data_IF_971625539074
#
_entry.id   IF_971625539074
#
_cell.length_a   1.000
_cell.length_b   1.000
_cell.length_c   1.000
_cell.angle_alpha   90.00
_cell.angle_beta   90.00
_cell.angle_gamma   90.00
#
_symmetry.space_group_name_H-M   'P 1'
#
loop_
_entity.id
_entity.type
_entity.pdbx_description
1 polymer ?
#
# COMPACT_ATOMS: atom_id res chain seq x y z
N UNK A 1 25.99 31.92 8.68
CA UNK A 1 24.57 31.44 7.63
C UNK A 1 25.07 30.52 6.96
N UNK A 2 24.08 29.12 7.02
CA UNK A 2 24.21 27.89 6.19
C UNK A 2 23.89 28.73 4.82
N UNK A 3 24.75 28.36 3.53
CA UNK A 3 24.81 29.01 2.15
C UNK A 3 24.17 27.42 1.41
N UNK A 4 22.82 27.28 0.95
CA UNK A 4 21.77 26.71 -0.11
C UNK A 4 22.74 26.75 -0.82
N UNK A 5 22.96 25.72 -1.41
CA UNK A 5 23.41 25.05 -3.19
C UNK A 5 22.66 24.20 -3.44
N UNK A 6 21.99 24.73 -4.50
CA UNK A 6 20.88 23.32 -4.95
C UNK A 6 21.61 23.09 -6.50
N UNK A 7 22.35 23.49 -6.51
CA UNK A 7 23.49 23.07 -8.04
C UNK A 7 23.78 22.40 -7.91
N UNK A 8 23.96 21.53 -6.72
CA UNK A 8 24.49 19.78 -6.53
C UNK A 8 23.43 18.54 -6.82
N UNK A 9 22.11 19.26 -7.05
CA UNK A 9 20.95 18.25 -7.53
C UNK A 9 21.12 18.15 -8.69
N UNK A 10 21.67 19.05 -9.80
CA UNK A 10 22.09 18.62 -10.75
C UNK A 10 23.14 18.00 -11.02
N UNK A 11 24.20 17.72 -10.03
CA UNK A 11 25.36 17.00 -10.57
C UNK A 11 24.74 15.38 -10.08
N UNK A 12 23.68 15.01 -9.39
CA UNK A 12 23.53 14.13 -8.51
C UNK A 12 22.12 13.56 -9.32
N UNK A 13 21.07 14.34 -10.62
CA UNK A 13 19.92 14.08 -10.98
C UNK A 13 19.85 12.46 -11.28
N UNK A 14 20.84 12.37 -11.90
CA UNK A 14 20.43 10.69 -12.17
C UNK A 14 20.53 9.69 -11.35
N UNK A 15 21.22 9.79 -10.01
CA UNK A 15 20.82 9.13 -8.98
C UNK A 15 18.91 9.67 -8.70
N UNK A 16 18.78 10.57 -8.50
CA UNK A 16 17.47 11.13 -7.92
C UNK A 16 16.32 10.20 -8.63
N UNK A 17 16.63 10.15 -10.77
CA UNK A 17 15.65 9.72 -11.50
C UNK A 17 15.78 8.40 -11.11
N UNK A 18 16.49 7.78 -10.81
CA UNK A 18 16.91 6.23 -11.33
C UNK A 18 16.42 6.03 -9.89
N UNK A 19 16.54 6.45 -8.37
CA UNK A 19 15.67 6.08 -7.67
C UNK A 19 13.82 6.49 -7.40
N UNK A 20 13.94 7.52 -7.90
CA UNK A 20 12.58 7.63 -8.00
C UNK A 20 11.74 6.58 -8.93
N UNK A 21 12.29 5.75 -10.22
CA UNK A 21 11.86 4.92 -10.65
C UNK A 21 11.33 3.68 -9.75
N UNK A 22 12.48 3.47 -9.14
CA UNK A 22 12.66 2.28 -8.20
C UNK A 22 11.39 2.43 -7.22
N UNK A 23 11.71 3.78 -6.70
CA UNK A 23 9.92 4.22 -5.59
C UNK A 23 8.74 4.05 -6.79
N UNK A 24 8.43 4.52 -7.57
CA UNK A 24 7.27 4.16 -8.79
C UNK A 24 7.11 3.17 -8.97
N UNK A 25 8.10 2.06 -9.40
CA UNK A 25 8.19 0.92 -10.01
C UNK A 25 7.53 -0.26 -8.53
N UNK A 26 8.45 0.14 -7.75
CA UNK A 26 8.03 -0.78 -6.47
C UNK A 26 7.04 -0.76 -5.69
N UNK A 27 6.20 0.85 -5.78
CA UNK A 27 4.65 1.44 -5.08
C UNK A 27 4.26 0.14 -5.77
N UNK A 28 4.14 0.49 -7.50
CA UNK A 28 2.95 -0.72 -8.25
C UNK A 28 3.56 -1.94 -7.94
N UNK A 29 4.51 -2.84 -8.02
CA UNK A 29 4.44 -3.86 -7.08
C UNK A 29 3.61 -4.42 -5.88
N UNK A 30 3.83 -3.38 -4.61
CA UNK A 30 3.83 -3.33 -3.55
C UNK A 30 1.95 -3.06 -3.37
N UNK A 31 1.02 -2.60 -4.26
CA UNK A 31 0.09 -2.36 -4.18
C UNK A 31 -0.81 -3.22 -4.92
N UNK A 32 -0.34 -3.51 -5.60
CA UNK A 32 -0.80 -4.93 -6.45
C UNK A 32 -0.43 -6.22 -6.02
N UNK A 33 0.04 -6.85 -5.60
CA UNK A 33 0.21 -7.60 -4.71
C UNK A 33 -0.54 -7.90 -2.90
N UNK A 34 -0.27 -6.79 -2.32
CA UNK A 34 -0.76 -5.77 -1.58
C UNK A 34 -2.29 -6.29 -1.33
N UNK A 35 -2.97 -5.42 -2.97
CA UNK A 35 -4.37 -6.10 -3.40
C UNK A 35 -4.98 -6.99 -3.45
N UNK A 36 -4.02 -8.15 -4.21
CA UNK A 36 -4.55 -9.46 -4.13
C UNK A 36 -4.06 -9.83 -2.94
N UNK A 37 -2.96 -9.90 -1.67
CA UNK A 37 -3.21 -10.60 -0.40
C UNK A 37 -4.77 -9.66 0.29
N UNK A 38 -4.80 -8.29 0.36
CA UNK A 38 -6.33 -7.70 0.51
C UNK A 38 -7.39 -8.68 -0.13
N UNK A 39 -7.60 -9.41 -1.35
CA UNK A 39 -8.52 -9.91 -1.06
C UNK A 39 -9.41 -11.25 -0.88
N UNK A 40 -7.60 -11.99 -0.81
CA UNK A 40 -7.76 -13.47 -0.10
C UNK A 40 -8.37 -13.29 1.73
N UNK A 41 -7.42 -12.24 2.38
CA UNK A 41 -7.84 -11.99 3.47
C UNK A 41 -9.14 -11.22 3.97
N UNK A 42 -9.61 -10.59 2.86
CA UNK A 42 -11.20 -10.12 3.02
C UNK A 42 -11.93 -10.91 3.17
N UNK A 43 -11.86 -12.00 1.46
CA UNK A 43 -12.51 -13.29 1.63
C UNK A 43 -12.41 -14.33 2.43
N UNK A 44 -11.45 -14.94 2.82
CA UNK A 44 -10.93 -15.51 4.05
C UNK A 44 -11.99 -15.03 5.39
N UNK A 45 -11.67 -14.14 5.74
CA UNK A 45 -12.51 -13.88 6.65
C UNK A 45 -14.24 -13.35 6.78
N UNK A 46 -14.52 -13.63 5.68
CA UNK A 46 -15.92 -13.66 5.58
C UNK A 46 -16.21 -15.01 5.60
N UNK A 47 -15.61 -16.48 5.38
CA UNK A 47 -15.95 -17.14 5.23
C UNK A 47 -16.49 -17.82 6.40
N UNK A 48 -17.62 -18.90 5.78
CA UNK A 48 -18.40 -19.77 6.90
C UNK A 48 -17.96 -20.41 7.53
N UNK A 49 -16.54 -20.80 7.23
CA UNK A 49 -15.84 -22.37 7.62
C UNK A 49 -14.72 -21.39 8.55
N UNK A 50 -15.05 -21.76 9.87
CA UNK A 50 -14.60 -21.28 10.78
C UNK A 50 -12.78 -21.49 10.63
N UNK A 51 -11.95 -22.23 10.66
CA UNK A 51 -10.61 -22.13 10.38
C UNK A 51 -10.24 -21.41 9.03
N UNK A 52 -11.03 -21.39 8.61
CA UNK A 52 -10.16 -19.95 6.93
C UNK A 52 -10.34 -18.28 7.98
N UNK A 53 -11.24 -18.30 8.17
CA UNK A 53 -12.27 -17.41 8.86
C UNK A 53 -10.99 -17.12 10.11
N UNK A 54 -10.45 -17.66 11.02
CA UNK A 54 -9.50 -17.57 12.23
C UNK A 54 -7.95 -17.13 11.41
N UNK A 55 -8.02 -17.99 10.23
CA UNK A 55 -6.44 -17.72 9.70
C UNK A 55 -6.76 -16.03 9.02
N UNK A 56 -7.53 -16.27 8.31
CA UNK A 56 -7.55 -14.57 7.56
C UNK A 56 -7.42 -13.80 9.09
N UNK A 57 -8.10 -13.55 9.84
CA UNK A 57 -7.81 -12.63 10.77
C UNK A 57 -7.14 -12.91 11.72
N UNK A 58 -6.17 -13.57 11.79
CA UNK A 58 -4.89 -13.79 12.37
C UNK A 58 -4.08 -13.41 11.58
N UNK A 59 -4.23 -13.56 10.44
CA UNK A 59 -2.85 -12.53 9.60
C UNK A 59 -3.27 -10.99 9.22
N UNK A 60 -4.56 -10.69 9.67
CA UNK A 60 -5.15 -9.40 9.05
C UNK A 60 -4.54 -8.36 10.20
N UNK A 61 -5.04 -9.16 11.83
CA UNK A 61 -3.98 -8.45 12.80
C UNK A 61 -2.73 -8.63 13.56
N UNK A 62 -2.12 -9.44 12.54
CA UNK A 62 -0.86 -9.72 12.67
C UNK A 62 -0.04 -8.83 12.32
N UNK A 63 -0.10 -8.39 11.33
CA UNK A 63 -0.05 -7.61 10.26
C UNK A 63 -0.61 -5.71 10.49
N UNK A 64 -1.05 -5.76 11.20
CA UNK A 64 -1.68 -4.39 11.34
C UNK A 64 -1.47 -3.88 12.83
N UNK A 65 -1.06 -4.32 13.32
CA UNK A 65 -0.50 -4.68 14.85
C UNK A 65 0.93 -4.23 14.88
N UNK A 66 1.66 -4.96 14.08
CA UNK A 66 3.29 -4.26 14.19
C UNK A 66 3.26 -3.45 13.43
N UNK A 67 4.52 -2.79 13.62
CA UNK A 67 5.19 -1.82 13.21
C UNK A 67 5.87 -2.02 11.80
N UNK A 68 5.28 -1.33 10.45
CA UNK A 68 6.20 -1.95 9.20
C UNK A 68 7.48 -2.12 9.19
N UNK A 69 8.33 -0.98 9.87
CA UNK A 69 9.87 -0.93 9.84
C UNK A 69 10.41 -2.31 10.67
N UNK A 70 9.57 -2.56 11.80
CA UNK A 70 9.97 -4.07 12.64
C UNK A 70 9.96 -5.14 11.62
N UNK A 71 8.85 -5.49 10.59
CA UNK A 71 8.01 -6.11 9.89
C UNK A 71 9.13 -6.17 8.71
N UNK A 72 9.67 -4.89 8.26
CA UNK A 72 10.81 -5.31 6.88
C UNK A 72 12.01 -5.81 7.86
N UNK A 73 12.62 -5.32 8.80
CA UNK A 73 13.93 -6.03 9.40
C UNK A 73 13.61 -7.30 9.51
N UNK A 74 12.40 -7.89 10.29
CA UNK A 74 12.25 -9.29 10.20
C UNK A 74 12.21 -9.96 9.21
N UNK A 75 11.76 -9.78 8.46
CA UNK A 75 11.48 -10.45 6.82
C UNK A 75 12.96 -10.93 6.01
N UNK A 76 13.65 -9.68 6.39
CA UNK A 76 15.17 -9.57 6.27
C UNK A 76 16.23 -10.35 6.25
N UNK A 77 16.28 -10.19 7.75
CA UNK A 77 17.20 -10.72 8.56
C UNK A 77 16.22 -12.23 9.32
N UNK A 78 15.19 -12.51 9.84
CA UNK A 78 14.79 -13.67 10.44
C UNK A 78 13.99 -14.30 9.76
N UNK A 79 13.35 -14.17 8.24
CA UNK A 79 12.69 -15.30 7.64
C UNK A 79 13.39 -16.11 7.17
N UNK A 80 14.49 -15.40 6.63
CA UNK A 80 15.74 -16.92 5.87
C UNK A 80 16.04 -17.40 6.97
N UNK A 81 16.73 -17.28 7.81
CA UNK A 81 16.93 -18.31 8.66
C UNK A 81 16.34 -19.16 9.19
N UNK A 82 14.88 -18.66 9.37
CA UNK A 82 13.59 -19.52 9.74
C UNK A 82 13.40 -20.55 8.60
N UNK A 83 12.74 -20.02 7.26
CA UNK A 83 12.71 -20.66 6.34
C UNK A 83 13.76 -21.20 5.83
N UNK A 84 15.08 -21.24 5.85
CA UNK A 84 16.06 -21.97 5.24
C UNK A 84 16.63 -20.92 3.67
N UNK A 85 16.03 -20.07 3.16
CA UNK A 85 15.86 -19.29 1.97
C UNK A 85 16.70 -18.13 2.27
N UNK A 86 17.07 -17.60 0.85
CA UNK A 86 18.00 -16.48 0.74
C UNK A 86 17.31 -15.38 0.24
N UNK A 87 17.27 -14.45 0.92
CA UNK A 87 16.31 -12.93 0.14
C UNK A 87 17.18 -11.96 0.13
N UNK A 88 16.78 -11.21 -0.91
CA UNK A 88 17.50 -10.02 -1.30
C UNK A 88 17.10 -8.97 -0.70
N UNK A 89 17.62 -7.67 -0.45
CA UNK A 89 16.76 -6.67 0.23
C UNK A 89 15.26 -5.84 -0.26
N UNK A 90 15.70 -6.29 -2.17
CA UNK A 90 14.44 -6.46 -2.61
C UNK A 90 13.18 -7.06 -2.24
N UNK A 91 13.32 -8.51 -2.35
CA UNK A 91 12.34 -9.66 -2.43
C UNK A 91 11.59 -9.66 -0.98
N UNK A 92 12.61 -9.46 0.20
CA UNK A 92 11.99 -9.54 1.77
C UNK A 92 11.19 -7.57 1.77
N UNK A 93 11.84 -6.76 1.38
CA UNK A 93 11.08 -5.31 1.10
C UNK A 93 9.99 -5.50 0.61
N UNK A 94 9.61 -6.43 -0.54
CA UNK A 94 8.46 -6.28 -1.42
C UNK A 94 7.81 -7.25 -0.52
N UNK A 95 8.22 -8.44 -0.29
CA UNK A 95 6.38 -9.25 0.74
C UNK A 95 6.41 -8.42 1.77
N UNK A 96 7.43 -7.76 2.67
CA UNK A 96 6.69 -7.21 4.05
C UNK A 96 5.47 -6.21 3.57
N UNK A 97 6.07 -4.96 2.85
CA UNK A 97 5.53 -4.56 2.18
C UNK A 97 3.73 -4.93 1.55
N UNK A 98 3.99 -5.97 1.01
CA UNK A 98 2.82 -6.64 0.40
C UNK A 98 1.58 -6.80 1.55
N UNK A 99 2.33 -8.03 2.21
CA UNK A 99 1.68 -8.75 3.33
C UNK A 99 0.92 -7.56 4.07
N UNK A 100 1.62 -6.42 4.66
CA UNK A 100 1.38 -5.21 5.28
C UNK A 100 0.50 -4.86 4.44
N UNK A 101 0.44 -4.23 3.38
CA UNK A 101 -0.36 -3.37 3.03
C UNK A 101 -1.78 -4.22 2.30
N UNK A 102 -1.93 -5.52 2.51
CA UNK A 102 -2.82 -6.93 2.05
C UNK A 102 -3.38 -6.48 3.25
N UNK A 103 -3.05 -6.86 4.64
CA UNK A 103 -3.71 -6.69 5.81
C UNK A 103 -4.95 -5.43 5.36
N UNK A 104 -4.43 -4.29 5.66
CA UNK A 104 -4.93 -2.95 5.52
C UNK A 104 -5.91 -2.62 4.24
N UNK A 105 -5.92 -3.74 3.02
CA UNK A 105 -7.12 -3.27 2.00
C UNK A 105 -8.08 -4.69 2.37
N UNK A 106 -7.67 -6.07 2.93
CA UNK A 106 -8.80 -6.66 3.45
C UNK A 106 -9.49 -5.99 4.12
N UNK A 107 -9.45 -4.84 5.26
CA UNK A 107 -10.07 -4.53 5.74
C UNK A 107 -11.33 -3.61 5.29
N UNK A 108 -10.52 -3.20 4.53
CA UNK A 108 -11.25 -1.76 3.63
C UNK A 108 -12.05 -2.62 2.57
N UNK A 109 -12.12 -3.55 2.22
CA UNK A 109 -12.63 -4.27 1.11
C UNK A 109 -13.94 -5.21 1.91
N UNK A 110 -13.40 -5.47 3.30
CA UNK A 110 -14.46 -6.44 4.26
C UNK A 110 -15.23 -5.04 4.37
N UNK A 111 -15.20 -4.25 4.97
CA UNK A 111 -15.74 -3.04 5.45
C UNK A 111 -16.60 -2.46 4.30
N UNK A 112 -16.29 -2.37 2.94
CA UNK A 112 -17.16 -2.01 2.11
C UNK A 112 -18.15 -3.37 1.59
N UNK A 113 -18.06 -4.14 1.80
CA UNK A 113 -19.12 -5.64 1.76
C UNK A 113 -19.86 -5.46 2.63
N UNK A 114 -19.63 -5.14 4.09
CA UNK A 114 -20.49 -5.33 5.04
C UNK A 114 -21.67 -4.15 5.60
N UNK A 115 -20.78 -2.88 4.39
CA UNK A 115 -21.16 -1.65 4.53
C UNK A 115 -22.97 -1.42 3.73
N UNK A 116 -23.19 -2.59 3.04
CA UNK A 116 -24.06 -2.60 2.39
C UNK A 116 -25.14 -3.38 2.94
N UNK A 117 -26.79 -2.59 2.61
CA UNK A 117 -27.68 -2.82 3.82
C UNK A 117 -28.33 -4.08 3.65
N UNK A 118 -28.46 -4.77 4.50
CA UNK A 118 -29.17 -6.16 4.30
C UNK A 118 -30.45 -5.73 3.60
N UNK A 119 -31.03 -5.13 3.27
CA UNK A 119 -31.97 -5.14 2.55
C UNK A 119 -32.15 -5.33 1.09
N UNK A 120 -30.91 -4.93 1.25
CA UNK A 120 -30.29 -5.08 -0.80
C UNK A 120 -30.02 -6.68 -1.18
N UNK A 121 -30.16 -7.45 0.32
CA UNK A 121 -29.97 -8.80 0.03
C UNK A 121 -31.21 -9.60 0.05
N UNK A 122 -31.99 -8.74 1.25
CA UNK A 122 -33.56 -9.57 0.99
C UNK A 122 -34.02 -9.44 -0.10
N UNK A 123 -33.66 -8.27 -0.80
CA UNK A 123 -34.93 -7.42 -1.93
C UNK A 123 -34.37 -9.14 -2.96
N UNK A 124 -33.08 -8.72 -2.92
CA UNK A 124 -32.63 -10.11 -4.22
C UNK A 124 -33.25 -11.13 -3.94
N UNK A 125 -33.39 -11.55 -2.85
CA UNK A 125 -33.41 -13.20 -2.43
C UNK A 125 -35.36 -12.90 -3.02
N UNK A 126 -35.86 -12.13 -2.41
CA UNK A 126 -37.42 -11.91 -2.93
C UNK A 126 -37.60 -11.67 -4.00
N UNK A 127 -36.68 -11.27 -5.24
CA UNK A 127 -36.68 -11.56 -6.54
C UNK A 127 -36.34 -13.02 -6.98
N UNK A 128 -35.75 -13.93 -6.10
CA UNK A 128 -35.62 -15.20 -6.89
C UNK A 128 -33.91 -15.51 -7.27
N UNK A 129 -33.29 -14.40 -6.79
CA UNK A 129 -31.59 -14.84 -7.06
C UNK A 129 -31.06 -15.36 -5.90
N UNK A 130 -30.27 -16.16 -6.32
CA UNK A 130 -28.96 -16.72 -5.47
C UNK A 130 -28.36 -15.92 -4.68
N UNK A 131 -27.26 -16.14 -3.72
CA UNK A 131 -27.01 -15.82 -2.80
C UNK A 131 -25.48 -15.35 -3.71
N UNK A 132 -25.40 -15.93 -4.88
CA UNK A 132 -24.02 -15.71 -5.76
C UNK A 132 -24.45 -14.73 -6.42
N UNK A 133 -25.75 -15.03 -7.00
CA UNK A 133 -26.15 -13.23 -7.68
C UNK A 133 -26.35 -12.56 -6.60
N UNK A 134 -26.95 -12.06 -6.24
CA UNK A 134 -27.38 -11.53 -5.49
C UNK A 134 -25.81 -10.63 -4.72
N UNK A 135 -24.90 -11.06 -4.39
CA UNK A 135 -23.70 -10.68 -4.47
C UNK A 135 -23.02 -10.18 -5.59
N UNK A 136 -23.32 -10.43 -6.57
CA UNK A 136 -22.22 -10.80 -7.95
C UNK A 136 -23.11 -8.95 -8.53
N UNK A 137 -24.33 -9.10 -8.70
CA UNK A 137 -25.13 -7.83 -9.27
C UNK A 137 -25.69 -7.16 -8.59
N UNK A 138 -25.56 -6.82 -7.33
CA UNK A 138 -26.39 -6.06 -6.20
C UNK A 138 -25.05 -5.33 -5.66
N UNK A 139 -24.42 -6.67 -4.09
CA UNK A 139 -23.70 -6.12 -3.77
C UNK A 139 -22.67 -5.68 -4.06
N UNK A 140 -22.13 -6.38 -4.96
CA UNK A 140 -20.27 -5.99 -5.00
C UNK A 140 -20.47 -4.96 -5.78
N UNK A 141 -20.94 -4.01 -7.08
CA UNK A 141 -21.09 -3.25 -7.37
C UNK A 141 -20.98 -2.32 -6.91
N UNK A 142 -21.65 -1.81 -5.75
CA UNK A 142 -21.96 -0.71 -4.53
C UNK A 142 -20.91 -1.17 -3.66
N UNK A 143 -20.54 -2.16 -3.08
CA UNK A 143 -19.84 -2.03 -2.30
C UNK A 143 -18.01 -1.58 -3.02
N UNK A 144 -18.04 -1.99 -4.56
CA UNK A 144 -16.39 -1.25 -4.85
C UNK A 144 -16.65 -0.01 -4.92
N UNK A 145 -18.05 0.77 -5.13
CA UNK A 145 -17.96 1.84 -5.14
C UNK A 145 -17.60 3.02 -3.89
N UNK A 146 -18.07 2.47 -3.03
CA UNK A 146 -17.92 2.83 -1.41
C UNK A 146 -16.12 2.82 -0.89
N UNK A 147 -15.56 1.55 -1.53
CA UNK A 147 -14.38 1.07 -1.05
C UNK A 147 -13.22 1.72 -1.69
N UNK A 148 -13.51 2.38 -3.36
CA UNK A 148 -12.60 2.84 -3.86
C UNK A 148 -11.61 4.03 -3.20
N UNK A 149 -12.48 5.17 -2.64
CA UNK A 149 -11.80 6.31 -2.12
C UNK A 149 -10.84 5.63 -0.99
N UNK A 150 -11.47 4.50 0.18
CA UNK A 150 -10.32 4.19 1.16
C UNK A 150 -9.08 3.25 0.22
N UNK A 151 -9.14 2.30 -1.01
CA UNK A 151 -8.42 2.26 -1.24
C UNK A 151 -7.11 2.79 -1.96
N UNK A 152 -7.81 4.38 -2.42
CA UNK A 152 -6.81 5.08 -3.39
C UNK A 152 -5.86 5.67 -1.98
N UNK A 153 -6.99 5.52 -0.98
CA UNK A 153 -5.92 6.51 0.25
C UNK A 153 -4.77 5.45 0.56
N UNK A 154 -5.08 4.18 1.02
CA UNK A 154 -4.43 3.63 1.51
C UNK A 154 -3.37 3.11 0.18
N UNK A 155 -3.41 3.23 -0.94
CA UNK A 155 -2.32 3.07 -2.06
C UNK A 155 -1.33 4.28 -1.87
N UNK A 156 -1.82 5.46 -1.75
CA UNK A 156 -1.21 6.73 -1.29
C UNK A 156 -0.14 5.91 -0.35
N UNK A 157 -0.78 5.79 0.85
CA UNK A 157 0.01 5.02 1.97
C UNK A 157 1.00 4.23 1.83
N UNK A 158 0.69 3.49 1.31
CA UNK A 158 1.45 2.31 0.03
C UNK A 158 2.90 2.83 -0.37
N UNK A 159 2.86 3.77 -0.75
CA UNK A 159 3.84 4.70 -1.32
C UNK A 159 4.54 5.48 -0.84
N UNK A 160 4.23 6.17 0.53
CA UNK A 160 5.08 6.51 1.22
C UNK A 160 6.03 5.84 2.32
N UNK A 161 5.11 4.61 2.57
CA UNK A 161 5.93 3.52 3.12
C UNK A 161 7.12 2.71 2.69
N UNK A 162 7.32 2.75 0.98
CA UNK A 162 7.99 2.78 0.47
C UNK A 162 9.33 3.34 1.05
N UNK A 163 9.26 4.63 1.37
CA UNK A 163 10.98 5.30 1.79
C UNK A 163 11.37 4.42 2.97
N UNK A 164 10.86 3.37 3.65
CA UNK A 164 11.25 2.85 4.54
C UNK A 164 12.26 1.50 4.23
N UNK A 165 11.98 1.25 2.74
CA UNK A 165 13.09 0.33 2.24
C UNK A 165 14.47 0.62 1.66
N UNK A 166 14.61 1.96 2.11
CA UNK A 166 16.05 2.51 2.16
C UNK A 166 16.82 2.26 3.45
N UNK A 167 15.80 1.62 4.39
CA UNK A 167 17.02 0.91 5.75
C UNK A 167 17.50 -0.40 5.37
N UNK A 168 16.65 -0.96 4.01
CA UNK A 168 17.84 -1.99 3.84
C UNK A 168 18.35 -2.32 2.92
N UNK A 169 19.02 -0.90 2.18
CA UNK A 169 20.02 -0.49 1.38
C UNK A 169 19.09 -0.68 -0.14
N UNK A 170 17.81 -0.44 -0.17
CA UNK A 170 16.93 -0.70 -1.66
C UNK A 170 17.00 0.62 -2.15
N UNK A 171 17.90 0.77 -3.40
CA UNK A 171 18.43 1.70 -3.99
C UNK A 171 17.22 3.08 -4.35
N UNK A 172 15.98 3.07 -3.12
CA UNK A 172 14.66 4.35 -3.71
C UNK A 172 15.45 5.26 -3.96
N UNK A 173 14.21 6.05 -4.06
CA UNK A 173 14.46 8.04 -4.05
C UNK A 173 15.18 8.10 -2.37
N UNK A 174 14.88 7.44 -1.26
CA UNK A 174 15.53 8.16 -0.01
C UNK A 174 16.63 7.41 0.10
N UNK A 175 16.96 6.35 -0.15
CA UNK A 175 18.76 5.82 -0.05
C UNK A 175 19.08 6.48 -1.15
N UNK A 176 18.92 6.67 -2.49
CA UNK A 176 19.70 7.60 -3.02
C UNK A 176 19.70 8.98 -2.75
N UNK A 177 18.87 9.72 -2.51
CA UNK A 177 19.23 10.70 -1.43
C UNK A 177 20.39 10.87 -0.19
N UNK A 178 20.41 9.37 0.49
CA UNK A 178 21.17 9.56 1.43
C UNK A 178 22.48 9.38 0.84
N UNK A 179 23.06 8.62 0.25
CA UNK A 179 24.31 8.58 -0.55
C UNK A 179 24.72 9.92 -1.38
N UNK A 180 23.68 11.06 -1.99
CA UNK A 180 24.17 12.31 -2.69
C UNK A 180 24.36 13.02 -1.39
N UNK A 181 23.78 12.98 -0.27
CA UNK A 181 23.84 13.71 0.89
C UNK A 181 25.35 13.60 1.47
N UNK A 182 25.42 11.97 1.69
CA UNK A 182 26.98 12.09 2.24
C UNK A 182 27.88 12.30 0.99
N UNK A 183 27.73 11.80 0.09
CA UNK A 183 28.97 12.35 -0.82
C UNK A 183 28.92 13.57 -1.09
N UNK A 184 28.26 14.66 -0.89
CA UNK A 184 28.17 16.06 -0.94
C UNK A 184 28.35 16.75 0.00
N UNK A 185 28.23 16.36 1.00
CA UNK A 185 28.03 16.76 2.70
C UNK A 185 27.07 17.77 2.99
N UNK A 186 25.91 18.10 2.07
CA UNK A 186 24.94 18.88 1.62
C UNK A 186 23.27 18.11 1.96
N UNK A 187 23.23 17.62 3.14
CA UNK A 187 21.91 17.12 3.68
C UNK A 187 20.73 17.75 3.50
N UNK A 188 20.92 18.83 3.37
CA UNK A 188 19.59 20.23 3.60
C UNK A 188 18.53 20.05 2.33
N UNK A 189 20.02 20.36 1.41
CA UNK A 189 19.41 20.68 0.37
C UNK A 189 18.94 19.01 -0.72
N UNK A 190 19.44 18.23 -0.13
CA UNK A 190 19.22 16.94 -0.99
C UNK A 190 17.81 16.41 -0.10
N UNK A 191 17.85 16.36 0.63
CA UNK A 191 16.46 15.86 1.66
C UNK A 191 15.34 17.05 1.23
N UNK A 192 15.58 17.97 0.78
CA UNK A 192 14.73 19.09 0.70
C UNK A 192 14.08 18.59 -0.77
N UNK A 193 15.08 18.74 -1.64
CA UNK A 193 14.66 18.13 -2.53
C UNK A 193 13.78 16.54 -2.83
N UNK A 194 14.06 15.81 -2.20
CA UNK A 194 13.25 14.61 -1.62
C UNK A 194 11.75 14.42 -1.35
N UNK A 195 11.56 15.30 -0.41
CA UNK A 195 10.58 15.94 0.12
C UNK A 195 9.28 16.74 -1.14
N UNK A 196 10.59 17.79 -1.68
CA UNK A 196 9.56 18.28 -2.79
C UNK A 196 9.11 17.44 -3.76
N UNK A 197 10.22 16.40 -4.47
CA UNK A 197 9.71 15.35 -5.12
C UNK A 197 8.22 13.83 -4.84
N UNK A 198 8.35 13.99 -3.01
CA UNK A 198 7.49 13.08 -2.66
C UNK A 198 6.31 14.21 -3.03
N UNK A 199 5.93 15.60 -2.76
CA UNK A 199 5.23 16.49 -2.53
C UNK A 199 4.37 16.42 -3.76
N UNK A 200 5.57 16.56 -4.88
CA UNK A 200 4.92 16.45 -6.19
C UNK A 200 4.28 15.60 -6.57
N UNK A 201 4.45 14.78 -6.18
CA UNK A 201 3.50 13.30 -6.97
C UNK A 201 2.33 13.06 -5.78
N UNK A 202 2.52 13.59 -4.81
CA UNK A 202 1.44 12.98 -3.76
C UNK A 202 0.65 14.00 -3.52
N UNK A 203 0.85 14.77 -4.17
CA UNK A 203 -0.20 16.04 -4.24
C UNK A 203 -1.08 15.95 -5.47
N UNK A 204 -0.73 16.05 -6.32
CA UNK A 204 -1.75 15.60 -7.31
C UNK A 204 -2.57 14.33 -7.26
N UNK A 205 -1.60 12.72 -6.70
CA UNK A 205 -2.61 11.97 -6.87
C UNK A 205 -3.46 12.09 -5.53
N UNK A 206 -3.01 13.07 -4.14
CA UNK A 206 -4.83 12.72 -3.49
C UNK A 206 -5.64 13.81 -4.02
N UNK A 207 -5.40 14.98 -5.00
CA UNK A 207 -6.28 15.69 -5.61
C UNK A 207 -7.39 14.66 -6.63
N UNK A 208 -6.42 13.61 -7.01
CA UNK A 208 -7.33 13.12 -7.80
C UNK A 208 -8.51 12.09 -7.38
N UNK A 209 -7.96 11.51 -6.14
CA UNK A 209 -8.29 10.75 -5.12
C UNK A 209 -9.83 11.44 -4.92
N UNK A 210 -9.48 12.78 -4.00
CA UNK A 210 -10.87 13.58 -3.49
C UNK A 210 -11.81 13.49 -5.05
N UNK A 211 -11.40 14.02 -5.92
CA UNK A 211 -12.38 13.93 -6.94
C UNK A 211 -12.55 12.81 -7.47
N UNK A 212 -12.55 11.68 -7.14
CA UNK A 212 -12.64 10.36 -7.47
C UNK A 212 -14.19 10.35 -6.61
N UNK A 213 -13.46 10.76 -5.28
CA UNK A 213 -14.42 10.13 -4.09
C UNK A 213 -15.96 11.46 -4.73
N UNK A 214 -15.35 12.66 -4.39
CA UNK A 214 -16.35 13.66 -5.08
C UNK A 214 -17.59 12.90 -5.86
N UNK A 215 -17.30 12.13 -7.13
CA UNK A 215 -17.94 11.88 -7.79
C UNK A 215 -18.81 10.69 -7.86
N UNK A 216 -18.29 9.60 -6.42
CA UNK A 216 -18.93 8.53 -6.22
C UNK A 216 -20.39 8.87 -5.46
N UNK A 217 -19.88 9.51 -4.39
CA UNK A 217 -21.16 10.03 -3.25
C UNK A 217 -21.83 10.98 -4.30
N UNK A 218 -21.92 11.54 -5.06
CA UNK A 218 -23.30 12.36 -5.84
C UNK A 218 -23.65 11.15 -6.59
N UNK A 219 -23.21 9.66 -6.78
CA UNK A 219 -24.31 8.65 -7.21
C UNK A 219 -25.13 8.07 -6.41
N UNK A 220 -24.99 8.30 -5.17
CA UNK A 220 -25.57 7.75 -3.98
C UNK A 220 -27.05 8.24 -3.88
#
# INVERSE_FOLDING_TARGET
MYQWDFGILWSYRWLFLNGLGVTVGFTVVIVVLGLVFGLFGAFGSLSRLRAVRLVALTFIEAFRCTPILVQLIWFYYALPILAGVEMTPITASALALSLYGGSFYSEIIRGGIISIDRGQSEAGAALGMTPLQTMKRIVLPQAIKRMIPALMNQSIIQFKNTSLVSVLAVPDLVYQSQVAAHDSYRPLETYTAVAVAYAAILIPLTILARRGEKRLAVSE
#
